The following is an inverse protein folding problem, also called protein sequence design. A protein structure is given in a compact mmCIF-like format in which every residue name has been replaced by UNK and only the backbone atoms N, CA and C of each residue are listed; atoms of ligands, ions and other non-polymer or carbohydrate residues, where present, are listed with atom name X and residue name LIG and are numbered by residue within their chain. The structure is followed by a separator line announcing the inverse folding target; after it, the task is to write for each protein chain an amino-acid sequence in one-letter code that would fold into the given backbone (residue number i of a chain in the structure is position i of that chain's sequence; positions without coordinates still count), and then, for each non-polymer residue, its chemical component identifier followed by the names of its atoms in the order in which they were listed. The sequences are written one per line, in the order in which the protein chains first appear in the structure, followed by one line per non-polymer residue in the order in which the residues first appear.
data_IF_822516529577
#
_entry.id   IF_822516529577
#
_cell.length_a   1.000
_cell.length_b   1.000
_cell.length_c   1.000
_cell.angle_alpha   90.00
_cell.angle_beta   90.00
_cell.angle_gamma   90.00
#
_symmetry.space_group_name_H-M   'P 1'
#
loop_
_entity.id
_entity.type
_entity.pdbx_description
1 polymer ?
#
# COMPACT_ATOMS: atom_id res chain seq x y z
N UNK A 1 -29.39 24.33 -0.77
CA UNK A 1 -29.09 23.52 -1.11
C UNK A 1 -29.28 22.32 -1.74
N UNK A 2 -29.31 22.10 -2.77
CA UNK A 2 -30.22 20.50 -3.30
C UNK A 2 -28.82 19.73 -2.49
N UNK A 3 -28.67 18.15 -1.94
CA UNK A 3 -27.59 17.60 -1.89
C UNK A 3 -28.12 16.58 -3.09
N UNK A 4 -27.07 16.62 -4.00
CA UNK A 4 -27.44 15.75 -4.83
C UNK A 4 -26.74 14.48 -4.80
N UNK A 5 -27.76 13.47 -3.49
CA UNK A 5 -26.91 12.48 -3.24
C UNK A 5 -27.18 11.14 -4.03
N UNK A 6 -25.79 10.62 -4.53
CA UNK A 6 -25.95 9.43 -5.71
C UNK A 6 -27.45 8.71 -5.17
N UNK A 7 -27.46 7.71 -5.72
CA UNK A 7 -29.05 7.02 -5.93
C UNK A 7 -28.45 5.82 -4.90
N UNK A 8 -28.84 5.29 -4.18
CA UNK A 8 -28.09 4.05 -3.17
C UNK A 8 -28.11 3.14 -4.08
N UNK A 9 -27.72 2.12 -4.03
CA UNK A 9 -27.44 0.81 -4.76
C UNK A 9 -27.44 -0.32 -3.78
N UNK A 10 -28.80 -0.86 -4.59
CA UNK A 10 -28.60 -2.55 -3.08
C UNK A 10 -28.21 -3.70 -3.84
N UNK A 11 -26.88 -4.44 -3.05
CA UNK A 11 -26.32 -5.66 -3.76
C UNK A 11 -27.54 -6.78 -3.30
N UNK A 12 -28.20 -7.17 -3.89
CA UNK A 12 -29.53 -8.19 -3.06
C UNK A 12 -29.24 -9.35 -3.31
N UNK A 13 -29.66 -10.14 -2.17
CA UNK A 13 -29.46 -11.22 -2.68
C UNK A 13 -28.06 -12.14 -2.89
N UNK A 14 -27.41 -12.01 -2.25
CA UNK A 14 -25.85 -12.86 -2.48
C UNK A 14 -26.06 -14.30 -2.28
N UNK A 15 -25.12 -15.24 -3.30
CA UNK A 15 -24.98 -16.86 -2.71
C UNK A 15 -24.57 -16.42 -1.33
N UNK A 16 -23.71 -15.44 -1.49
CA UNK A 16 -22.98 -15.65 0.38
C UNK A 16 -22.56 -14.36 0.11
N UNK A 17 -22.37 -13.55 1.75
CA UNK A 17 -21.87 -12.46 2.17
C UNK A 17 -20.84 -12.62 3.26
N UNK A 18 -19.74 -12.20 3.15
CA UNK A 18 -18.90 -12.04 4.92
C UNK A 18 -19.54 -11.03 5.77
N UNK A 19 -20.76 -11.03 5.80
CA UNK A 19 -21.16 -9.94 6.91
C UNK A 19 -22.43 -10.54 7.63
N UNK A 20 -22.67 -10.37 9.25
CA UNK A 20 -23.57 -11.11 10.16
C UNK A 20 -24.74 -10.28 9.90
N UNK A 21 -26.35 -10.48 9.44
CA UNK A 21 -27.23 -9.23 9.11
C UNK A 21 -27.39 -8.72 7.95
N UNK A 22 -26.64 -9.66 6.81
CA UNK A 22 -26.59 -8.91 5.95
C UNK A 22 -27.28 -10.12 4.60
N UNK A 23 -28.17 -11.01 5.33
CA UNK A 23 -28.38 -12.28 4.68
C UNK A 23 -28.99 -12.28 3.44
N UNK A 24 -30.10 -10.77 3.42
CA UNK A 24 -30.08 -9.98 1.86
C UNK A 24 -29.36 -9.18 1.23
N UNK A 25 -27.91 -9.22 2.10
CA UNK A 25 -27.25 -7.96 1.20
C UNK A 25 -27.14 -6.60 1.71
N UNK A 26 -26.31 -5.88 0.71
CA UNK A 26 -26.07 -4.60 1.45
C UNK A 26 -26.76 -3.10 0.90
N UNK A 27 -26.96 -1.91 1.23
CA UNK A 27 -27.10 -1.47 0.18
C UNK A 27 -25.70 0.09 0.40
N UNK A 28 -25.63 0.41 -0.22
CA UNK A 28 -23.94 1.28 -0.43
C UNK A 28 -24.86 2.60 -0.82
N UNK A 29 -24.23 3.61 -0.43
CA UNK A 29 -24.70 5.20 -0.87
C UNK A 29 -23.41 5.95 -0.67
N UNK A 30 -22.99 6.74 -1.77
CA UNK A 30 -21.77 7.52 -1.52
C UNK A 30 -20.75 7.16 -0.87
N UNK A 31 -20.04 5.52 -1.79
CA UNK A 31 -18.99 5.10 -1.23
C UNK A 31 -18.99 4.26 0.39
N UNK A 32 -20.64 4.14 1.04
CA UNK A 32 -20.52 3.55 2.09
C UNK A 32 -21.65 3.19 2.25
N UNK A 33 -21.23 1.78 2.80
CA UNK A 33 -22.14 0.84 3.41
C UNK A 33 -23.22 1.39 4.60
N UNK A 34 -24.25 1.83 3.79
CA UNK A 34 -25.74 2.93 4.99
C UNK A 34 -26.46 1.44 5.44
N UNK A 35 -26.83 0.60 4.91
CA UNK A 35 -27.80 -0.54 5.32
C UNK A 35 -27.00 -1.67 5.14
N UNK A 36 -26.95 -3.06 6.33
CA UNK A 36 -27.20 -4.45 6.33
C UNK A 36 -28.64 -4.97 6.21
N UNK A 37 -29.11 -5.47 4.87
CA UNK A 37 -30.53 -6.67 5.07
C UNK A 37 -30.17 -7.29 5.29
N UNK A 38 -30.71 -7.71 6.31
CA UNK A 38 -31.49 -8.82 6.66
C UNK A 38 -32.63 -10.11 6.29
N UNK A 39 -32.32 -11.07 6.73
CA UNK A 39 -33.38 -12.51 6.15
C UNK A 39 -35.00 -11.48 6.49
N UNK A 40 -35.79 -11.59 5.23
CA UNK A 40 -37.12 -11.27 5.19
C UNK A 40 -37.04 -9.78 5.33
N UNK A 41 -35.92 -8.87 5.31
CA UNK A 41 -36.26 -6.85 5.44
C UNK A 41 -36.15 -7.14 3.68
N UNK A 42 -36.59 -5.44 3.63
CA UNK A 42 -36.33 -5.09 2.24
C UNK A 42 -35.89 -3.84 3.02
N UNK A 43 -34.56 -2.82 2.19
CA UNK A 43 -33.83 -1.98 2.18
C UNK A 43 -34.87 -0.39 2.73
N UNK A 44 -34.61 0.00 3.80
CA UNK A 44 -35.03 1.45 4.04
C UNK A 44 -34.80 2.57 3.19
N UNK A 45 -33.96 2.78 2.22
CA UNK A 45 -33.77 3.64 1.82
C UNK A 45 -34.35 4.08 0.30
N UNK A 46 -34.86 4.79 0.20
CA UNK A 46 -36.10 5.15 -0.34
C UNK A 46 -35.30 4.95 -2.27
N UNK A 47 -35.71 4.54 -3.16
CA UNK A 47 -35.16 4.49 -4.59
C UNK A 47 -33.84 3.93 -4.77
N UNK A 48 -33.80 2.72 -4.70
CA UNK A 48 -32.63 1.85 -4.62
C UNK A 48 -32.48 1.59 -5.84
N UNK A 49 -31.39 1.37 -6.66
CA UNK A 49 -30.56 0.97 -7.68
C UNK A 49 -30.45 -0.63 -7.22
N UNK A 50 -30.72 -1.71 -7.82
CA UNK A 50 -31.20 -3.23 -7.48
C UNK A 50 -29.55 -3.76 -8.53
N UNK A 51 -28.80 -4.21 -7.75
CA UNK A 51 -28.15 -5.43 -8.44
C UNK A 51 -28.20 -6.52 -7.77
N UNK A 52 -28.87 -7.57 -8.54
CA UNK A 52 -28.75 -8.73 -8.22
C UNK A 52 -27.43 -9.76 -8.72
N UNK A 53 -27.34 -9.52 -6.75
CA UNK A 53 -26.56 -10.46 -6.90
C UNK A 53 -26.19 -12.73 -6.64
N UNK A 54 -27.42 -12.65 -6.77
CA UNK A 54 -27.81 -13.80 -6.79
C UNK A 54 -26.71 -15.69 -6.79
N UNK A 55 -25.72 -15.04 -7.65
CA UNK A 55 -24.47 -15.72 -8.76
C UNK A 55 -23.23 -15.42 -7.86
N UNK A 56 -23.37 -14.38 -6.91
CA UNK A 56 -22.04 -13.59 -6.59
C UNK A 56 -22.00 -13.99 -5.33
N UNK A 57 -21.11 -14.06 -4.51
CA UNK A 57 -20.19 -14.09 -3.32
C UNK A 57 -19.72 -12.70 -3.01
N UNK A 58 -20.39 -12.00 -2.05
CA UNK A 58 -19.70 -10.47 -2.06
C UNK A 58 -18.36 -10.94 -0.63
N UNK A 59 -17.96 -10.23 -0.89
CA UNK A 59 -16.36 -10.07 0.42
C UNK A 59 -16.21 -8.39 0.12
N UNK A 60 -15.67 -8.34 1.46
CA UNK A 60 -14.61 -7.10 0.76
C UNK A 60 -13.40 -6.76 -0.16
N UNK A 61 -13.20 -5.80 -0.53
CA UNK A 61 -12.55 -5.56 -1.45
C UNK A 61 -11.14 -5.69 -1.25
N UNK A 62 -9.90 -6.09 -2.21
CA UNK A 62 -9.01 -6.56 -1.52
C UNK A 62 -8.00 -5.32 -1.35
N UNK A 63 -7.11 -5.11 -0.61
CA UNK A 63 -6.60 -4.19 -0.44
C UNK A 63 -4.68 -4.28 -0.86
N UNK A 64 -4.08 -3.30 -1.31
CA UNK A 64 -2.95 -3.41 -1.41
C UNK A 64 -2.34 -2.82 -1.13
N UNK A 65 -0.81 -3.24 -0.19
CA UNK A 65 -0.33 -2.31 0.97
C UNK A 65 1.06 -2.20 0.29
N UNK A 66 1.58 -2.14 -0.66
CA UNK A 66 2.58 -2.19 -1.45
C UNK A 66 3.11 -2.19 -3.04
N UNK A 67 3.27 -1.30 -3.55
CA UNK A 67 3.22 -1.64 -4.78
C UNK A 67 4.68 -0.48 -5.47
N UNK A 68 5.16 -0.65 -6.91
CA UNK A 68 6.06 0.30 -7.54
C UNK A 68 4.96 0.51 -8.87
N UNK A 69 3.93 1.23 -9.10
CA UNK A 69 3.32 1.37 -10.53
C UNK A 69 4.45 1.81 -11.32
N UNK A 70 5.66 2.21 -11.27
CA UNK A 70 6.41 2.79 -12.45
C UNK A 70 7.20 1.12 -12.67
N UNK A 71 7.57 0.59 -11.81
CA UNK A 71 7.99 -0.74 -12.40
C UNK A 71 7.43 -1.50 -13.24
N UNK A 72 6.37 -1.20 -13.07
CA UNK A 72 5.46 -2.05 -14.42
C UNK A 72 5.83 -2.31 -15.78
N UNK A 73 6.31 -1.04 -16.10
CA UNK A 73 7.30 -0.99 -17.26
C UNK A 73 8.68 -1.17 -17.45
N UNK A 74 8.96 -2.59 -16.27
CA UNK A 74 10.47 -3.40 -16.17
C UNK A 74 10.04 -4.54 -15.84
N UNK A 75 9.07 -5.15 -15.55
CA UNK A 75 8.91 -6.11 -15.00
C UNK A 75 10.41 -7.36 -15.35
N UNK A 76 9.84 -7.20 -16.95
CA UNK A 76 10.73 -8.63 -17.41
C UNK A 76 11.69 -7.86 -17.74
N UNK A 77 12.69 -7.13 -17.43
CA UNK A 77 13.80 -6.54 -17.94
C UNK A 77 15.08 -8.05 -18.51
N UNK A 78 15.07 -8.89 -19.10
CA UNK A 78 16.36 -9.90 -19.03
C UNK A 78 17.41 -9.82 -18.21
N UNK A 79 18.32 -8.56 -18.08
CA UNK A 79 19.66 -8.24 -17.30
C UNK A 79 19.12 -8.21 -15.82
N UNK A 80 18.11 -7.93 -15.47
CA UNK A 80 17.59 -7.72 -14.11
C UNK A 80 17.00 -8.72 -13.71
N UNK A 81 16.59 -10.35 -14.36
CA UNK A 81 16.16 -11.55 -13.98
C UNK A 81 17.12 -12.51 -13.20
N UNK A 82 16.41 -13.26 -11.95
CA UNK A 82 17.21 -14.07 -11.14
C UNK A 82 18.69 -13.43 -10.61
N UNK A 83 18.26 -12.15 -10.10
CA UNK A 83 19.59 -10.87 -9.40
C UNK A 83 18.98 -11.09 -7.71
N UNK A 84 19.65 -10.82 -7.15
CA UNK A 84 19.23 -10.38 -5.33
C UNK A 84 19.35 -8.65 -5.51
N UNK A 85 18.87 -8.48 -4.34
CA UNK A 85 18.28 -6.73 -4.55
C UNK A 85 19.37 -5.93 -5.11
N UNK A 86 20.42 -5.67 -4.46
CA UNK A 86 21.68 -4.73 -4.57
C UNK A 86 21.76 -4.25 -6.47
N UNK A 87 22.70 -6.06 -7.13
CA UNK A 87 22.62 -5.90 -8.63
C UNK A 87 21.32 -5.86 -9.50
N UNK A 88 19.98 -5.84 -8.95
CA UNK A 88 18.99 -5.75 -9.45
C UNK A 88 18.68 -3.86 -9.34
N UNK A 89 18.80 -3.57 -8.34
CA UNK A 89 18.75 -1.90 -8.45
C UNK A 89 19.87 -1.29 -9.36
N UNK A 90 21.10 -2.01 -9.27
CA UNK A 90 22.10 -1.41 -9.97
C UNK A 90 21.90 -1.38 -11.90
N UNK A 91 21.08 -2.57 -11.87
CA UNK A 91 20.79 -2.59 -13.49
C UNK A 91 19.53 -2.24 -13.60
N UNK A 92 18.34 -1.27 -12.52
CA UNK A 92 17.24 -0.56 -12.81
C UNK A 92 17.36 0.52 -12.61
N UNK A 93 17.81 1.07 -11.68
CA UNK A 93 18.30 2.60 -11.68
C UNK A 93 18.42 3.76 -13.06
N UNK A 94 19.54 3.09 -13.86
CA UNK A 94 20.07 3.44 -14.93
C UNK A 94 18.72 3.66 -16.14
N UNK A 95 17.78 2.85 -16.32
CA UNK A 95 16.69 2.33 -17.01
C UNK A 95 15.59 3.45 -16.30
N UNK A 96 15.27 3.20 -14.87
CA UNK A 96 14.04 4.54 -14.12
C UNK A 96 14.55 6.09 -13.90
N UNK A 97 15.86 6.22 -14.33
CA UNK A 97 16.73 7.43 -14.29
C UNK A 97 16.05 7.99 -15.55
N UNK A 98 15.74 7.63 -16.61
CA UNK A 98 15.40 8.14 -17.69
C UNK A 98 13.69 7.98 -17.98
N UNK A 99 12.52 7.55 -16.64
CA UNK A 99 11.28 8.29 -16.74
C UNK A 99 10.66 9.46 -17.22
N UNK A 100 9.79 9.23 -17.46
CA UNK A 100 9.33 10.75 -17.98
C UNK A 100 7.86 10.70 -17.74
N UNK A 101 7.19 12.48 -17.71
CA UNK A 101 6.07 12.52 -16.85
C UNK A 101 4.63 11.44 -17.67
N UNK A 102 5.14 10.95 -18.66
CA UNK A 102 4.07 9.90 -20.04
C UNK A 102 4.37 8.68 -19.15
N UNK A 103 5.32 8.08 -19.30
CA UNK A 103 6.21 7.17 -18.13
C UNK A 103 5.05 6.51 -17.20
N UNK A 104 5.39 7.60 -16.66
CA UNK A 104 4.62 7.09 -14.83
C UNK A 104 2.87 7.52 -15.01
N UNK A 105 2.41 8.10 -16.15
CA UNK A 105 1.02 8.33 -16.08
C UNK A 105 0.46 7.07 -16.93
N UNK A 106 1.23 6.52 -17.33
CA UNK A 106 0.71 5.30 -18.46
C UNK A 106 1.08 3.91 -17.05
N UNK A 107 2.27 4.15 -16.80
CA UNK A 107 2.58 2.81 -15.65
C UNK A 107 1.54 2.84 -14.24
N UNK A 108 1.25 3.90 -13.99
CA UNK A 108 0.73 4.04 -12.91
C UNK A 108 -0.79 3.99 -13.17
N UNK A 109 -1.66 4.10 -14.69
CA UNK A 109 -2.69 4.21 -15.10
C UNK A 109 -2.85 2.28 -15.24
N UNK A 110 -1.63 1.85 -15.69
CA UNK A 110 -1.62 0.29 -16.07
C UNK A 110 -2.15 -0.35 -14.81
N UNK A 111 -0.72 0.13 -14.40
CA UNK A 111 -0.97 -0.87 -12.63
C UNK A 111 -2.30 -0.78 -11.43
N UNK A 112 -2.94 0.50 -11.78
CA UNK A 112 -4.61 0.72 -10.99
C UNK A 112 -5.13 -0.43 -11.61
N UNK A 113 -5.44 -0.44 -13.15
CA UNK A 113 -6.33 -0.63 -13.51
C UNK A 113 -6.02 -2.32 -13.67
N UNK A 114 -4.81 -3.28 -13.80
CA UNK A 114 -4.67 -4.46 -13.22
C UNK A 114 -4.57 -5.06 -11.37
N UNK A 115 -4.61 -3.92 -10.58
CA UNK A 115 -5.26 -4.03 -9.12
C UNK A 115 -6.76 -3.91 -9.38
N UNK A 116 -7.23 -3.06 -10.01
CA UNK A 116 -8.61 -3.10 -10.22
C UNK A 116 -9.20 -4.33 -10.78
N UNK A 117 -8.62 -5.07 -12.04
CA UNK A 117 -9.39 -5.89 -12.69
C UNK A 117 -9.14 -7.06 -11.21
N UNK A 118 -8.33 -7.67 -10.61
CA UNK A 118 -8.12 -8.19 -9.29
C UNK A 118 -8.76 -8.28 -8.48
N UNK A 119 -9.78 -7.07 -8.21
CA UNK A 119 -10.63 -6.69 -7.14
C UNK A 119 -9.83 -6.18 -6.07
N UNK A 120 -9.13 -5.40 -6.00
CA UNK A 120 -8.56 -4.80 -5.25
C UNK A 120 -9.63 -3.33 -5.72
N UNK A 121 -9.63 -2.76 -4.16
CA UNK A 121 -10.26 -1.09 -4.08
C UNK A 121 -9.43 -0.51 -2.95
N UNK A 122 -8.34 -0.63 -2.80
CA UNK A 122 -7.40 0.28 -2.17
C UNK A 122 -6.16 -0.30 -2.36
N UNK A 123 -5.06 0.73 -2.68
CA UNK A 123 -3.74 0.50 -2.86
C UNK A 123 -2.84 1.33 -2.12
N UNK A 124 -1.65 1.26 -2.59
CA UNK A 124 -0.51 1.99 -1.76
C UNK A 124 0.50 1.86 -2.86
N UNK A 125 1.15 2.90 -3.68
CA UNK A 125 2.26 3.11 -4.05
C UNK A 125 3.26 3.14 -3.47
N UNK A 126 4.51 2.61 -3.70
CA UNK A 126 5.87 3.36 -2.95
C UNK A 126 6.83 3.97 -4.29
N UNK A 127 6.54 5.41 -4.77
CA UNK A 127 7.35 5.55 -5.71
C UNK A 127 8.37 7.20 -5.34
N UNK A 128 9.39 6.21 -5.14
CA UNK A 128 10.41 7.00 -5.60
C UNK A 128 11.92 7.54 -5.81
N UNK A 129 11.50 7.29 -7.04
CA UNK A 129 12.51 8.00 -7.89
C UNK A 129 12.40 9.04 -8.92
N UNK A 130 12.87 10.22 -8.86
CA UNK A 130 12.37 11.51 -9.10
C UNK A 130 13.82 12.08 -10.14
N UNK A 131 13.96 11.27 -11.39
CA UNK A 131 14.86 12.42 -12.19
C UNK A 131 14.02 13.42 -12.88
N UNK A 132 15.31 14.54 -13.11
CA UNK A 132 15.08 15.94 -13.75
C UNK A 132 13.77 16.03 -14.34
N UNK A 133 12.76 16.86 -14.47
CA UNK A 133 11.67 16.77 -15.36
C UNK A 133 10.34 15.98 -14.64
N UNK A 134 10.32 15.19 -13.42
CA UNK A 134 9.56 14.11 -12.95
C UNK A 134 9.09 14.91 -11.70
N UNK A 135 9.93 16.23 -11.43
CA UNK A 135 9.23 16.64 -9.90
C UNK A 135 7.87 16.52 -9.64
N UNK A 136 6.70 16.28 -10.70
CA UNK A 136 5.86 16.10 -10.68
C UNK A 136 4.73 15.03 -9.70
N UNK A 137 5.68 13.69 -10.27
CA UNK A 137 5.64 12.62 -10.58
C UNK A 137 4.12 11.68 -9.71
N UNK A 138 4.13 12.21 -8.18
CA UNK A 138 2.88 12.21 -7.54
C UNK A 138 1.78 13.35 -7.95
N UNK A 139 2.12 14.34 -8.25
CA UNK A 139 0.29 14.69 -8.76
C UNK A 139 0.00 13.85 -10.42
N UNK A 140 0.66 13.10 -10.83
CA UNK A 140 0.36 12.38 -12.02
C UNK A 140 -0.20 11.33 -11.32
N UNK A 141 0.52 10.76 -10.52
CA UNK A 141 -0.34 9.27 -10.16
C UNK A 141 -1.86 9.76 -9.34
N UNK A 142 -1.88 10.92 -8.64
CA UNK A 142 -3.28 11.42 -7.87
C UNK A 142 -4.08 11.27 -9.01
N UNK A 143 -3.96 12.02 -10.69
CA UNK A 143 -4.68 12.22 -11.55
C UNK A 143 -5.27 11.14 -12.33
N UNK A 144 -3.72 9.90 -12.26
CA UNK A 144 -4.49 8.58 -12.72
C UNK A 144 -5.82 7.67 -11.73
N UNK A 145 -5.32 7.51 -10.45
CA UNK A 145 -6.30 7.39 -9.57
C UNK A 145 -7.80 7.82 -9.02
N UNK A 146 -7.47 9.20 -9.40
CA UNK A 146 -8.94 10.63 -9.65
C UNK A 146 -9.76 9.64 -11.02
N UNK A 147 -8.95 9.58 -12.32
CA UNK A 147 -9.67 9.32 -13.39
C UNK A 147 -9.95 8.16 -13.17
N UNK A 148 -9.00 6.66 -12.35
CA UNK A 148 -9.92 5.61 -12.66
C UNK A 148 -10.79 5.48 -11.03
N UNK A 149 -11.09 6.15 -10.56
CA UNK A 149 -11.76 5.86 -9.18
C UNK A 149 -11.34 5.18 -7.96
N UNK A 150 -10.11 4.75 -7.86
CA UNK A 150 -9.68 3.94 -7.01
C UNK A 150 -8.60 4.79 -6.05
N UNK A 151 -8.96 3.97 -5.04
CA UNK A 151 -8.81 4.66 -3.67
C UNK A 151 -7.30 3.88 -3.16
N UNK A 152 -6.42 5.16 -3.35
CA UNK A 152 -4.98 5.10 -2.97
C UNK A 152 -4.28 6.52 -1.90
N UNK A 153 -3.42 5.15 -1.24
CA UNK A 153 -2.62 6.03 -0.40
C UNK A 153 -1.01 6.00 -0.96
N UNK A 154 -0.64 7.03 -2.00
CA UNK A 154 0.43 7.64 -2.71
C UNK A 154 1.58 7.56 -2.01
N UNK A 155 2.27 7.68 -2.37
CA UNK A 155 3.95 8.30 -1.20
C UNK A 155 4.85 8.74 -1.42
N UNK A 156 5.08 10.38 -1.09
CA UNK A 156 6.07 10.95 -1.93
C UNK A 156 7.07 10.01 -0.74
N UNK A 157 7.77 8.92 -2.23
CA UNK A 157 9.01 8.57 -1.63
C UNK A 157 10.14 9.51 -1.75
N UNK A 158 11.62 8.98 -1.38
CA UNK A 158 12.66 9.78 -1.49
C UNK A 158 13.82 8.97 -1.08
N UNK A 159 15.06 9.49 -2.26
CA UNK A 159 16.25 9.25 -1.98
C UNK A 159 17.11 10.76 -2.00
N UNK A 160 18.50 10.33 -1.35
CA UNK A 160 18.96 11.29 -0.79
C UNK A 160 20.63 10.90 -0.59
N UNK A 161 20.56 9.83 -0.80
CA UNK A 161 22.18 8.97 -0.62
C UNK A 161 22.56 8.51 -1.91
N UNK A 162 23.58 9.06 -2.99
CA UNK A 162 23.95 8.48 -4.20
C UNK A 162 25.16 7.74 -3.91
N UNK A 163 25.69 7.01 -4.88
CA UNK A 163 26.28 6.34 -5.47
C UNK A 163 27.76 7.21 -4.69
N UNK A 164 28.17 8.18 -5.13
CA UNK A 164 28.94 9.24 -4.65
C UNK A 164 29.21 9.28 -3.49
N UNK A 165 27.97 8.94 -2.47
CA UNK A 165 27.94 9.46 -1.40
C UNK A 165 28.10 7.91 -0.32
N UNK A 166 28.39 6.29 -1.00
CA UNK A 166 28.00 5.43 -0.59
C UNK A 166 26.84 4.64 -0.85
N UNK A 167 25.67 5.47 -1.49
CA UNK A 167 24.54 4.78 -1.94
C UNK A 167 24.16 3.89 -2.50
N UNK A 168 23.19 3.40 -3.11
CA UNK A 168 23.19 2.74 -4.77
C UNK A 168 22.81 3.61 -5.56
N UNK A 169 21.85 4.68 -5.52
CA UNK A 169 21.20 5.05 -6.41
C UNK A 169 22.17 6.30 -7.65
N UNK A 170 22.02 6.28 -8.72
CA UNK A 170 23.09 7.11 -9.62
C UNK A 170 22.26 8.62 -9.49
N UNK A 171 23.42 9.80 -9.34
CA UNK A 171 23.50 10.82 -8.96
C UNK A 171 22.26 11.66 -9.64
N UNK A 172 21.99 11.57 -10.36
CA UNK A 172 20.45 12.02 -11.11
C UNK A 172 19.10 11.32 -10.80
N UNK A 173 19.13 10.64 -10.09
CA UNK A 173 17.69 10.32 -9.38
C UNK A 173 17.86 10.67 -8.29
N UNK A 174 18.61 11.32 -7.57
CA UNK A 174 18.84 11.37 -5.66
C UNK A 174 18.16 13.01 -5.72
N UNK A 175 17.67 14.02 -4.73
CA UNK A 175 17.34 15.21 -4.83
C UNK A 175 17.85 15.71 -3.42
N UNK A 176 18.03 16.55 -3.28
CA UNK A 176 18.80 17.59 -2.07
C UNK A 176 17.15 17.33 -0.83
N UNK A 177 18.06 17.59 0.40
CA UNK A 177 16.79 17.59 1.59
C UNK A 177 15.73 18.65 1.71
N UNK A 178 16.04 19.61 1.16
CA UNK A 178 14.88 20.72 1.63
C UNK A 178 13.80 20.65 -0.13
N UNK A 179 13.96 20.33 -1.01
CA UNK A 179 13.32 19.81 -1.77
C UNK A 179 12.69 18.52 -1.48
N UNK A 180 13.34 17.32 -0.83
CA UNK A 180 12.04 16.16 -0.56
C UNK A 180 11.09 17.21 0.43
N UNK A 181 11.77 17.48 1.22
CA UNK A 181 10.46 18.08 2.34
C UNK A 181 9.67 18.85 1.99
N UNK A 182 10.18 20.13 1.44
CA UNK A 182 9.12 21.31 1.02
C UNK A 182 7.86 20.81 -0.07
N UNK A 183 8.53 19.62 -1.10
CA UNK A 183 7.59 18.78 -1.83
C UNK A 183 6.69 17.84 -1.10
N UNK A 184 6.73 17.81 -0.38
CA UNK A 184 6.17 16.07 0.88
C UNK A 184 5.21 17.56 1.63
N UNK A 185 5.62 18.93 2.11
CA UNK A 185 4.22 19.40 2.69
C UNK A 185 3.84 19.73 1.32
N UNK A 186 3.92 20.58 0.42
CA UNK A 186 3.24 20.57 -0.89
C UNK A 186 2.20 19.65 -0.87
N UNK A 187 2.59 18.28 -1.44
CA UNK A 187 1.69 17.18 -1.63
C UNK A 187 1.06 17.05 -0.92
N UNK A 188 1.13 17.01 0.73
CA UNK A 188 0.13 17.11 1.59
C UNK A 188 -0.84 17.65 1.95
N UNK A 189 -0.88 18.97 2.12
CA UNK A 189 -1.64 20.24 1.65
C UNK A 189 -2.58 20.19 0.67
N UNK A 190 -2.21 20.22 -0.70
CA UNK A 190 -2.54 19.61 -2.09
C UNK A 190 -3.35 18.88 -2.23
N UNK A 191 -3.43 17.29 -1.49
CA UNK A 191 -4.03 16.37 -2.03
C UNK A 191 -4.48 15.46 -0.34
N UNK A 192 -3.77 15.40 0.52
CA UNK A 192 -3.88 14.58 2.00
C UNK A 192 -5.75 14.69 1.96
N UNK A 193 -6.20 14.04 1.67
CA UNK A 193 -7.54 13.58 2.95
C UNK A 193 -7.66 12.77 3.94
N UNK A 194 -8.04 13.45 4.78
CA UNK A 194 -7.54 12.77 6.29
C UNK A 194 -9.48 12.36 6.68
N UNK A 195 -9.59 11.14 7.86
CA UNK A 195 -10.41 10.48 7.99
C UNK A 195 -11.01 9.26 6.78
N UNK A 196 -12.13 8.78 7.37
CA UNK A 196 -12.43 7.49 6.93
C UNK A 196 -13.56 7.52 5.28
N UNK A 197 -12.82 6.87 4.44
CA UNK A 197 -13.47 6.74 3.30
C UNK A 197 -12.73 7.89 2.17
N UNK A 198 -11.77 8.41 2.61
CA UNK A 198 -10.49 9.52 2.18
C UNK A 198 -10.29 8.52 0.46
N UNK A 199 -10.48 9.48 -0.38
CA UNK A 199 -10.05 8.79 -1.56
C UNK A 199 -8.49 8.62 -1.85
N UNK A 200 -7.91 10.12 -1.60
CA UNK A 200 -6.84 10.29 -1.83
C UNK A 200 -5.92 10.52 -0.72
N UNK A 201 -4.63 9.43 0.16
CA UNK A 201 -4.17 10.39 1.14
C UNK A 201 -2.66 9.87 0.26
N UNK A 202 -1.90 10.82 1.27
CA UNK A 202 -0.29 10.95 1.38
C UNK A 202 0.68 10.68 1.98
N UNK A 203 1.35 9.75 1.60
CA UNK A 203 2.31 9.10 2.82
C UNK A 203 4.14 9.75 2.81
N UNK A 204 4.74 9.87 3.51
CA UNK A 204 5.58 10.15 3.37
C UNK A 204 7.22 9.04 3.53
N UNK A 205 7.85 8.28 2.62
CA UNK A 205 8.54 7.29 2.15
C UNK A 205 10.07 7.57 1.93
N UNK A 206 10.75 7.97 2.80
CA UNK A 206 12.27 7.49 2.57
C UNK A 206 12.14 6.07 2.14
N UNK A 207 13.06 5.88 0.85
CA UNK A 207 13.23 4.49 0.31
C UNK A 207 13.88 3.73 0.71
N UNK A 208 14.84 3.60 1.60
CA UNK A 208 15.70 2.46 2.25
C UNK A 208 17.11 3.01 3.37
N UNK A 209 17.21 2.63 4.23
CA UNK A 209 18.25 2.76 4.84
C UNK A 209 19.83 3.26 4.30
N UNK A 210 19.94 2.36 2.76
CA UNK A 210 20.95 2.48 1.96
C UNK A 210 20.84 3.48 0.82
N UNK A 211 19.66 4.47 0.82
CA UNK A 211 19.35 5.26 -0.39
C UNK A 211 19.22 6.38 0.10
N UNK A 212 19.28 6.72 1.95
CA UNK A 212 18.67 7.98 2.25
C UNK A 212 19.53 8.39 3.37
N UNK A 213 20.21 9.38 3.37
CA UNK A 213 20.72 9.93 4.93
C UNK A 213 20.11 9.77 5.82
N UNK A 214 20.73 9.75 7.02
CA UNK A 214 20.38 9.62 8.33
C UNK A 214 19.30 11.04 9.26
N UNK A 215 19.56 12.00 8.47
CA UNK A 215 19.34 13.41 8.81
C UNK A 215 18.00 13.41 8.06
N UNK A 216 17.91 13.23 6.70
CA UNK A 216 16.42 12.86 6.21
C UNK A 216 15.46 11.87 6.49
N UNK A 217 16.06 10.65 7.24
CA UNK A 217 15.02 10.16 7.86
C UNK A 217 14.58 10.60 8.91
N UNK A 218 15.00 11.04 9.17
CA UNK A 218 15.01 11.88 10.60
C UNK A 218 13.77 13.15 11.06
N UNK A 219 13.78 13.80 10.15
CA UNK A 219 13.37 14.80 9.48
C UNK A 219 12.04 14.33 8.87
N UNK A 220 12.14 13.29 8.07
CA UNK A 220 11.16 12.83 7.85
C UNK A 220 10.17 12.38 8.80
N UNK A 221 10.22 11.72 10.31
CA UNK A 221 10.21 10.97 11.15
C UNK A 221 9.11 12.09 11.76
N UNK A 222 9.86 13.65 11.89
CA UNK A 222 9.56 14.85 12.47
C UNK A 222 8.24 15.66 11.62
N UNK A 223 8.23 15.44 10.26
CA UNK A 223 7.68 15.95 9.69
C UNK A 223 6.31 15.36 9.55
N UNK A 224 6.22 14.06 9.70
CA UNK A 224 5.38 12.93 9.29
C UNK A 224 4.07 13.02 10.85
N UNK A 225 5.20 13.77 12.17
CA UNK A 225 4.10 13.49 12.95
C UNK A 225 3.53 15.31 13.10
N UNK A 226 4.26 15.68 12.71
CA UNK A 226 3.93 17.48 12.19
C UNK A 226 2.52 17.40 11.49
N UNK A 227 2.82 16.55 10.25
CA UNK A 227 1.34 16.84 8.88
C UNK A 227 0.38 15.83 9.54
N UNK A 228 0.48 15.03 10.27
CA UNK A 228 -0.35 13.69 10.79
C UNK A 228 -0.60 12.78 9.58
N UNK A 229 0.28 12.43 9.18
CA UNK A 229 0.65 11.40 8.15
C UNK A 229 1.26 10.74 8.02
N UNK A 230 0.97 9.55 7.44
CA UNK A 230 1.84 7.99 7.53
C UNK A 230 2.99 8.05 7.06
N UNK A 231 4.04 7.11 7.36
CA UNK A 231 5.22 6.83 6.68
C UNK A 231 5.10 5.48 6.15
N UNK A 232 6.61 5.22 5.47
CA UNK A 232 6.47 3.77 4.40
C UNK A 232 8.13 3.67 4.51
N UNK A 233 8.67 3.09 4.52
CA UNK A 233 10.36 2.15 3.95
C UNK A 233 10.01 1.08 3.69
N UNK A 234 10.74 0.88 2.88
CA UNK A 234 11.64 -0.64 2.79
C UNK A 234 12.60 -1.06 3.92
N UNK A 235 12.58 -2.24 4.64
CA UNK A 235 13.45 -2.71 5.86
C UNK A 235 13.40 -3.68 6.31
N UNK A 236 14.91 -4.51 6.47
CA UNK A 236 15.32 -5.85 6.55
C UNK A 236 14.58 -6.51 5.99
N UNK A 237 14.75 -6.14 4.60
CA UNK A 237 14.67 -6.59 3.12
C UNK A 237 14.82 -8.03 2.78
N UNK A 238 16.49 -7.48 2.93
CA UNK A 238 17.27 -8.31 2.41
C UNK A 238 18.84 -8.75 3.68
N UNK A 239 19.33 -9.60 3.34
CA UNK A 239 21.05 -9.92 4.05
C UNK A 239 21.73 -8.94 3.70
N UNK A 240 21.56 -8.18 2.24
CA UNK A 240 22.68 -7.24 1.75
C UNK A 240 22.57 -5.87 2.76
N UNK A 241 21.26 -5.54 3.00
CA UNK A 241 20.43 -4.34 3.82
C UNK A 241 21.18 -4.19 4.90
N UNK A 242 21.17 -5.75 5.37
CA UNK A 242 21.38 -6.24 7.03
C UNK A 242 22.79 -5.64 7.22
N UNK A 243 23.75 -6.29 6.03
CA UNK A 243 24.98 -5.90 6.31
C UNK A 243 25.62 -4.49 6.05
N UNK A 244 25.17 -4.26 4.87
CA UNK A 244 25.12 -2.62 4.79
C UNK A 244 24.67 -1.62 6.10
N UNK A 245 23.77 -1.89 6.74
CA UNK A 245 23.49 -1.37 8.39
C UNK A 245 24.47 -1.56 9.23
N UNK A 246 24.60 -2.89 9.46
CA UNK A 246 25.55 -3.31 10.41
C UNK A 246 27.07 -2.69 9.46
N UNK A 247 27.38 -2.63 8.40
CA UNK A 247 28.32 -1.77 8.17
C UNK A 247 28.84 -0.38 8.56
N UNK A 248 27.82 0.23 8.20
CA UNK A 248 27.64 1.90 7.82
C UNK A 248 27.21 2.71 9.25
N UNK A 249 25.91 1.53 9.66
CA UNK A 249 25.03 2.61 10.92
C UNK A 249 25.54 1.66 12.08
N UNK A 250 26.30 1.04 12.19
CA UNK A 250 26.58 -0.23 13.31
C UNK A 250 25.78 -1.12 14.24
N UNK A 251 24.11 -0.89 13.50
CA UNK A 251 23.34 -1.66 13.89
C UNK A 251 22.24 -2.25 13.12
N UNK A 252 21.56 -2.97 13.53
CA UNK A 252 20.20 -4.23 12.63
C UNK A 252 19.49 -2.68 12.06
N UNK A 253 18.39 -3.04 10.89
CA UNK A 253 17.91 -2.73 10.29
C UNK A 253 16.62 -1.74 11.06
N UNK A 254 15.93 -2.35 12.09
CA UNK A 254 15.22 -1.88 12.55
C UNK A 254 15.71 -0.84 14.11
N UNK A 255 16.97 -1.40 14.83
CA UNK A 255 17.20 -0.49 15.30
C UNK A 255 17.95 0.70 14.76
N UNK A 256 18.20 1.01 13.92
CA UNK A 256 18.64 1.76 13.14
C UNK A 256 17.26 2.72 12.93
N UNK A 257 16.01 2.32 12.64
CA UNK A 257 14.81 2.95 12.42
C UNK A 257 14.32 3.38 13.75
N UNK A 258 14.36 2.72 14.83
CA UNK A 258 14.28 3.23 16.41
C UNK A 258 15.08 4.28 16.34
N UNK A 259 16.65 4.35 16.81
CA UNK A 259 17.59 5.72 16.50
C UNK A 259 16.90 6.86 15.71
N UNK A 260 16.55 6.94 14.35
CA UNK A 260 15.35 7.94 13.82
C UNK A 260 14.73 8.11 14.22
N UNK A 261 13.75 7.96 15.16
CA UNK A 261 12.41 8.28 15.90
C UNK A 261 11.64 7.98 14.68
N UNK A 262 11.53 6.59 14.11
CA UNK A 262 10.57 5.60 13.51
C UNK A 262 9.69 4.80 14.60
N UNK A 263 10.23 4.72 15.76
CA UNK A 263 9.14 3.12 16.17
C UNK A 263 8.67 4.36 17.91
N UNK A 264 9.01 5.12 17.97
CA UNK A 264 8.92 6.23 19.15
C UNK A 264 7.37 6.83 19.10
N UNK A 265 6.70 6.66 18.41
CA UNK A 265 4.93 7.20 17.84
C UNK A 265 4.48 6.61 19.04
N UNK A 266 3.52 8.06 19.57
CA UNK A 266 2.24 7.65 20.54
C UNK A 266 0.59 6.80 19.73
N UNK A 267 0.09 7.03 20.37
CA UNK A 267 -1.16 6.14 20.12
C UNK A 267 -1.63 6.92 19.05
N UNK A 268 -1.36 7.86 18.22
CA UNK A 268 -1.57 8.15 16.83
C UNK A 268 -0.53 7.53 15.62
N UNK A 269 -0.09 6.75 16.15
CA UNK A 269 1.47 6.66 15.15
C UNK A 269 1.31 5.46 14.23
N UNK A 270 1.91 5.95 12.94
CA UNK A 270 1.21 4.77 11.71
C UNK A 270 2.45 5.07 10.82
N UNK A 271 3.21 4.23 11.13
CA UNK A 271 3.85 3.59 10.46
C UNK A 271 3.22 2.39 9.26
N UNK A 272 3.82 2.25 7.80
CA UNK A 272 4.10 1.06 7.25
C UNK A 272 5.45 0.43 6.47
N UNK A 273 5.94 -0.53 7.31
CA UNK A 273 7.12 -1.22 6.61
C UNK A 273 7.01 -2.62 5.94
N UNK A 274 8.04 -2.46 5.20
CA UNK A 274 7.86 -4.10 4.11
C UNK A 274 9.49 -4.76 4.58
N UNK A 275 8.73 -5.72 5.43
CA UNK A 275 10.20 -6.60 5.55
C UNK A 275 9.69 -7.64 4.64
N UNK A 276 10.46 -8.32 3.79
CA UNK A 276 10.42 -10.10 3.90
C UNK A 276 10.88 -10.50 4.94
N UNK A 277 10.64 -11.62 5.58
CA UNK A 277 10.84 -12.56 6.27
C UNK A 277 12.21 -13.01 5.74
N UNK A 278 13.24 -12.71 5.87
CA UNK A 278 14.43 -13.74 5.73
C UNK A 278 14.67 -14.77 6.22
N UNK A 279 14.30 -15.87 6.14
CA UNK A 279 14.65 -17.12 6.76
C UNK A 279 16.51 -17.07 7.60
N UNK A 280 16.49 -16.25 8.81
CA UNK A 280 17.51 -16.18 9.45
C UNK A 280 17.53 -17.50 10.63
N UNK A 281 18.39 -18.18 10.31
CA UNK A 281 18.69 -18.99 10.99
C UNK A 281 20.52 -18.36 11.76
N UNK A 282 19.37 -17.61 12.94
CA UNK A 282 20.36 -16.73 13.43
C UNK A 282 21.22 -17.33 14.26
N UNK A 283 22.52 -17.31 13.79
CA UNK A 283 23.93 -17.15 14.66
C UNK A 283 23.56 -15.70 16.49
N UNK A 284 23.83 -16.68 17.57
CA UNK A 284 22.86 -15.84 18.33
C UNK A 284 24.06 -14.72 18.68
N UNK A 285 23.69 -13.61 19.05
CA UNK A 285 24.19 -12.43 19.54
C UNK A 285 24.07 -12.33 20.96
N UNK A 286 25.11 -11.50 21.53
CA UNK A 286 25.13 -11.19 23.02
C UNK A 286 23.84 -10.81 23.48
N UNK A 287 22.71 -11.41 24.33
CA UNK A 287 21.59 -11.07 24.91
C UNK A 287 21.63 -9.49 25.46
N UNK A 288 20.80 -8.53 25.11
CA UNK A 288 20.04 -7.57 25.45
C UNK A 288 18.36 -8.00 25.52
N UNK A 289 17.84 -8.21 25.92
CA UNK A 289 16.56 -7.97 26.60
C UNK A 289 15.96 -6.64 25.63
N UNK A 290 15.33 -7.40 24.62
CA UNK A 290 14.44 -6.10 23.72
C UNK A 290 13.00 -6.23 24.26
N UNK A 291 12.71 -5.42 24.78
CA UNK A 291 11.10 -5.63 24.97
C UNK A 291 10.23 -5.27 23.73
N UNK A 292 10.25 -6.24 22.76
CA UNK A 292 9.82 -6.04 21.73
C UNK A 292 8.21 -6.50 21.54
N UNK A 293 7.31 -5.97 21.51
CA UNK A 293 6.29 -6.59 21.21
C UNK A 293 6.04 -6.38 19.93
N UNK A 294 5.18 -7.65 19.23
CA UNK A 294 5.01 -7.71 17.60
C UNK A 294 3.54 -6.57 17.48
N UNK A 295 3.92 -5.52 17.87
CA UNK A 295 2.74 -4.78 17.50
C UNK A 295 2.23 -3.89 16.31
N UNK A 296 3.55 -4.29 15.38
CA UNK A 296 3.50 -3.54 14.31
C UNK A 296 2.51 -4.32 13.32
N UNK A 297 2.35 -5.39 13.39
CA UNK A 297 1.46 -6.36 12.26
C UNK A 297 0.32 -6.92 13.27
N UNK A 298 -0.10 -5.79 14.13
CA UNK A 298 -1.71 -6.52 15.31
C UNK A 298 -2.52 -4.76 14.82
N UNK A 299 -2.41 -3.93 14.28
CA UNK A 299 -3.27 -2.72 13.97
C UNK A 299 -3.77 -2.74 12.40
N UNK A 300 -3.81 -3.77 11.62
CA UNK A 300 -4.65 -3.67 10.08
C UNK A 300 -5.23 -4.65 10.59
N UNK A 301 -6.12 -4.76 11.31
CA UNK A 301 -7.40 -5.46 11.32
C UNK A 301 -8.10 -4.64 11.81
N UNK A 302 -9.39 -4.58 10.37
CA UNK A 302 -10.35 -4.55 10.39
C UNK A 302 -11.38 -4.79 11.67
N UNK A 303 -11.96 -4.21 12.29
CA UNK A 303 -12.74 -4.60 13.37
C UNK A 303 -13.72 -6.10 12.92
N UNK A 304 -13.39 -6.62 11.86
CA UNK A 304 -14.29 -7.79 11.46
C UNK A 304 -13.18 -9.11 12.15
N UNK A 305 -12.67 -9.70 12.87
CA UNK A 305 -11.96 -10.77 12.91
C UNK A 305 -12.15 -10.65 14.61
N UNK A 306 -13.84 -10.92 14.72
CA UNK A 306 -14.17 -11.98 16.21
C UNK A 306 -14.99 -13.17 15.43
N UNK A 307 -14.52 -14.10 15.59
CA UNK A 307 -14.85 -15.53 15.41
C UNK A 307 -16.03 -16.13 14.30
N UNK A 308 -16.04 -15.61 13.33
CA UNK A 308 -16.83 -17.02 12.67
C UNK A 308 -16.11 -18.01 12.81
N UNK A 309 -16.57 -18.89 13.62
CA UNK A 309 -16.88 -20.43 13.58
C UNK A 309 -17.17 -20.94 12.61
N UNK A 310 -17.23 -21.78 11.58
CA UNK A 310 -17.23 -22.42 10.52
C UNK A 310 -17.87 -23.17 11.31
N UNK A 311 -19.71 -23.54 11.51
CA UNK A 311 -20.18 -24.29 11.92
C UNK A 311 -20.78 -25.31 10.10
N UNK A 312 -19.84 -26.02 9.70
CA UNK A 312 -20.64 -27.35 8.85
C UNK A 312 -22.07 -27.46 8.95
N UNK A 313 -22.55 -27.03 8.00
CA UNK A 313 -23.86 -27.59 7.97
C UNK A 313 -23.54 -29.02 7.51
N UNK A 314 -23.98 -30.24 8.76
CA UNK A 314 -24.71 -31.85 8.35
C UNK A 314 -25.38 -31.76 7.11
N UNK A 315 -25.45 -32.02 6.15
CA UNK A 315 -26.55 -33.00 5.25
C UNK A 315 -25.60 -33.36 3.69
N UNK A 316 -26.00 -34.34 3.40
CA UNK A 316 -25.58 -34.93 2.25
C UNK A 316 -25.76 -34.73 0.59
N UNK A 317 -25.42 -34.09 0.06
CA UNK A 317 -26.02 -34.47 -1.65
C UNK A 317 -24.48 -34.71 -2.25
N UNK A 318 -24.85 -35.78 -2.90
CA UNK A 318 -23.37 -36.12 -4.44
C UNK A 318 -23.82 -35.35 -5.52
N UNK A 319 -22.04 -35.39 -5.89
CA UNK A 319 -22.11 -35.37 -7.40
C UNK A 319 -23.13 -34.30 -8.17
N UNK A 320 -22.44 -33.44 -8.49
CA UNK A 320 -21.95 -32.67 -9.67
C UNK A 320 -21.70 -31.44 -10.12
N UNK A 321 -20.55 -31.74 -10.80
CA UNK A 321 -19.43 -30.75 -11.65
C UNK A 321 -18.43 -29.90 -10.91
N UNK A 322 -17.74 -30.54 -11.02
CA UNK A 322 -16.07 -30.02 -10.91
C UNK A 322 -15.87 -29.13 -12.27
N UNK A 323 -16.19 -28.05 -12.76
CA UNK A 323 -15.93 -27.88 -14.18
C UNK A 323 -16.19 -26.33 -14.32
N UNK A 324 -16.53 -25.39 -13.14
CA UNK A 324 -16.15 -24.36 -13.39
C UNK A 324 -15.63 -23.06 -12.28
N UNK A 325 -14.76 -23.85 -11.33
CA UNK A 325 -13.62 -23.38 -10.65
C UNK A 325 -12.58 -22.71 -11.08
N UNK A 326 -12.00 -23.24 -12.28
CA UNK A 326 -10.74 -22.92 -13.13
C UNK A 326 -10.53 -21.43 -13.47
N UNK A 327 -11.34 -20.71 -13.66
CA UNK A 327 -11.38 -19.38 -14.76
C UNK A 327 -10.63 -18.33 -13.79
N UNK A 328 -10.86 -18.04 -12.69
CA UNK A 328 -10.69 -16.59 -12.26
C UNK A 328 -8.57 -16.67 -11.58
N UNK A 329 -8.39 -17.21 -11.78
CA UNK A 329 -6.70 -17.46 -11.00
C UNK A 329 -5.69 -17.47 -12.38
N UNK A 330 -5.73 -17.68 -13.65
CA UNK A 330 -5.14 -17.50 -14.53
C UNK A 330 -4.85 -15.65 -15.47
N UNK A 331 -4.44 -15.19 -15.00
CA UNK A 331 -3.49 -14.32 -15.62
C UNK A 331 -2.35 -13.25 -14.46
#
# INVERSE_FOLDING_TARGET
MNSDTSPALWIKDPLAILADGAERGVVVQDGRIVELVAAGREPRAPAVKTFDADAHVVLPGLINTHHHFYQTLTRAVPAALDRELFPWLQVLYPLWARLTPEAVDLSSTLAMAELMLSGCTLTTDHHYVFPKGLEDGIDIQVAAAKRLGLRALLTRGSMNRSQRDGGLPPDNVVQDEDTILADSERLVARYHQAGDGAIIQIALAPCSPFSVTTSLMRATAELAERLNVRMHTHLAETEDENRYCLEIHRCRPLDYLEECGWLNGGPGWRMACISTPTSSRASPAPERPSRIAPAATRRWRPALARSARWKRPASPLASASTARLRTILRT
#
